data_IF_416294078932
#
_entry.id   IF_416294078932
#
_cell.length_a   1.000
_cell.length_b   1.000
_cell.length_c   1.000
_cell.angle_alpha   90.00
_cell.angle_beta   90.00
_cell.angle_gamma   90.00
#
_symmetry.space_group_name_H-M   'P 1'
#
loop_
_entity.id
_entity.type
_entity.pdbx_description
1 polymer ?
#
# COMPACT_ATOMS: atom_id res chain seq x y z
N UNK A 1 -31.71 4.14 13.64
CA UNK A 1 -31.32 4.10 15.06
C UNK A 1 -31.77 5.08 15.97
N UNK A 2 -32.50 6.16 15.34
CA UNK A 2 -33.38 7.11 16.17
C UNK A 2 -34.86 6.29 16.87
N UNK A 3 -34.96 5.60 15.87
CA UNK A 3 -36.65 5.07 16.39
C UNK A 3 -36.12 3.90 17.05
N UNK A 4 -35.21 3.25 17.17
CA UNK A 4 -35.57 2.04 18.13
C UNK A 4 -35.16 2.46 19.39
N UNK A 5 -34.51 3.75 19.79
CA UNK A 5 -34.19 4.29 21.07
C UNK A 5 -35.06 4.80 21.66
N UNK A 6 -35.68 5.52 20.87
CA UNK A 6 -37.44 6.08 21.03
C UNK A 6 -38.52 4.68 21.80
N UNK A 7 -38.53 3.52 20.98
CA UNK A 7 -39.38 2.89 21.12
C UNK A 7 -38.80 1.60 22.75
N UNK A 8 -37.78 1.65 23.16
CA UNK A 8 -36.98 1.41 24.12
C UNK A 8 -36.86 2.47 25.49
N UNK A 9 -37.05 3.58 25.15
CA UNK A 9 -37.15 4.61 26.33
C UNK A 9 -38.80 4.99 26.53
N UNK A 10 -39.63 4.64 25.73
CA UNK A 10 -41.26 4.34 26.03
C UNK A 10 -41.45 3.24 26.88
N UNK A 11 -40.98 1.92 26.50
CA UNK A 11 -41.07 0.65 27.71
C UNK A 11 -40.55 0.89 29.01
N UNK A 12 -38.92 1.09 29.22
CA UNK A 12 -38.15 1.47 29.98
C UNK A 12 -39.06 2.54 31.03
N UNK A 13 -40.30 3.28 30.89
CA UNK A 13 -40.79 3.96 31.97
C UNK A 13 -41.87 3.56 32.44
N UNK A 14 -42.21 2.51 32.13
CA UNK A 14 -43.72 1.32 32.44
C UNK A 14 -42.59 0.80 33.21
N UNK A 15 -42.90 1.07 34.99
CA UNK A 15 -42.40 0.57 35.90
C UNK A 15 -42.78 -0.86 35.87
N UNK A 16 -42.11 -2.12 35.18
CA UNK A 16 -42.04 -3.35 35.28
C UNK A 16 -40.43 -4.18 35.58
N UNK A 17 -39.54 -4.13 36.45
CA UNK A 17 -38.71 -4.63 36.32
C UNK A 17 -38.00 -5.93 35.80
N UNK A 18 -39.39 -6.83 35.32
CA UNK A 18 -38.91 -7.98 34.30
C UNK A 18 -38.51 -7.09 32.42
N UNK A 19 -39.21 -6.32 32.26
CA UNK A 19 -39.25 -5.37 30.83
C UNK A 19 -37.95 -4.84 31.30
N UNK A 20 -37.14 -4.06 32.35
CA UNK A 20 -36.03 -3.43 31.73
C UNK A 20 -35.29 -4.59 31.62
N UNK A 21 -34.94 -5.75 32.26
CA UNK A 21 -33.93 -6.54 32.09
C UNK A 21 -34.08 -7.42 30.66
N UNK A 22 -34.95 -7.72 30.27
CA UNK A 22 -35.49 -8.07 28.83
C UNK A 22 -35.28 -6.77 27.64
N UNK A 23 -35.59 -6.26 27.97
CA UNK A 23 -34.61 -4.61 27.19
C UNK A 23 -33.12 -4.84 27.24
N UNK A 24 -32.45 -4.67 28.30
CA UNK A 24 -31.20 -4.81 28.45
C UNK A 24 -30.18 -5.73 27.92
N UNK A 25 -30.97 -6.79 27.97
CA UNK A 25 -30.64 -8.54 27.44
C UNK A 25 -30.71 -8.06 25.49
N UNK A 26 -31.72 -7.46 25.17
CA UNK A 26 -32.22 -7.15 23.60
C UNK A 26 -31.13 -6.49 23.07
N UNK A 27 -30.47 -5.59 23.70
CA UNK A 27 -30.01 -3.94 23.25
C UNK A 27 -28.17 -4.49 23.66
N UNK A 28 -27.68 -5.41 24.19
CA UNK A 28 -26.43 -6.40 24.18
C UNK A 28 -26.52 -7.54 23.15
N UNK A 29 -27.90 -7.87 23.03
CA UNK A 29 -27.47 -9.43 21.52
C UNK A 29 -27.55 -8.48 20.30
N UNK A 30 -27.97 -7.18 20.24
CA UNK A 30 -28.33 -6.10 19.19
C UNK A 30 -26.53 -5.65 18.69
N UNK A 31 -25.58 -5.35 20.06
CA UNK A 31 -24.95 -4.79 20.17
C UNK A 31 -23.52 -6.09 19.56
N UNK A 32 -23.69 -7.14 20.39
CA UNK A 32 -22.95 -8.14 20.15
C UNK A 32 -23.43 -8.37 18.53
N UNK A 33 -24.47 -8.39 18.01
CA UNK A 33 -24.11 -8.93 16.58
C UNK A 33 -24.08 -7.74 15.55
N UNK A 34 -23.83 -6.70 16.19
CA UNK A 34 -23.53 -4.85 15.26
C UNK A 34 -21.74 -5.26 15.47
N UNK A 35 -21.08 -5.12 16.39
CA UNK A 35 -20.09 -5.80 16.75
C UNK A 35 -19.37 -7.07 15.52
N UNK A 36 -19.92 -8.38 15.59
CA UNK A 36 -19.80 -9.25 14.38
C UNK A 36 -19.85 -8.74 13.34
N UNK A 37 -21.13 -8.28 13.00
CA UNK A 37 -21.25 -7.84 11.92
C UNK A 37 -20.30 -7.03 10.60
N UNK A 38 -19.78 -5.52 11.81
CA UNK A 38 -18.64 -5.06 11.47
C UNK A 38 -17.51 -5.62 11.40
N UNK A 39 -16.90 -6.83 12.16
CA UNK A 39 -15.68 -7.36 11.94
C UNK A 39 -16.08 -8.25 10.58
N UNK A 40 -17.13 -8.99 10.68
CA UNK A 40 -16.89 -9.92 9.30
C UNK A 40 -16.72 -8.92 8.05
N UNK A 41 -17.56 -7.61 7.96
CA UNK A 41 -17.14 -6.37 6.61
C UNK A 41 -15.83 -6.11 6.82
N UNK A 42 -14.74 -5.65 8.37
CA UNK A 42 -13.52 -4.97 7.84
C UNK A 42 -12.84 -6.52 7.38
N UNK A 43 -13.32 -7.77 7.43
CA UNK A 43 -12.44 -8.97 7.18
C UNK A 43 -12.78 -8.85 5.88
N UNK A 44 -13.97 -8.82 5.31
CA UNK A 44 -14.45 -9.35 3.60
C UNK A 44 -13.52 -7.56 3.21
N UNK A 45 -13.49 -6.50 3.65
CA UNK A 45 -12.89 -5.87 2.81
C UNK A 45 -11.82 -5.70 2.92
N UNK A 46 -10.72 -6.21 3.85
CA UNK A 46 -9.45 -6.76 3.87
C UNK A 46 -9.17 -7.82 2.82
N UNK A 47 -9.90 -9.01 2.78
CA UNK A 47 -9.66 -9.95 1.42
C UNK A 47 -10.11 -9.25 0.08
N UNK A 48 -10.76 -8.62 0.13
CA UNK A 48 -10.99 -8.16 -1.30
C UNK A 48 -9.63 -6.96 -1.71
N UNK A 49 -9.26 -5.69 -0.65
CA UNK A 49 -8.16 -5.22 -0.76
C UNK A 49 -6.63 -6.23 -1.06
N UNK A 50 -6.51 -7.49 -0.26
CA UNK A 50 -5.12 -8.47 -0.58
C UNK A 50 -5.57 -8.57 -1.94
N UNK A 51 -6.30 -9.06 -2.44
CA UNK A 51 -6.59 -9.52 -4.09
C UNK A 51 -6.53 -8.39 -4.98
N UNK A 52 -7.04 -7.31 -4.74
CA UNK A 52 -6.76 -6.35 -5.80
C UNK A 52 -5.25 -5.88 -5.54
N UNK A 53 -4.53 -5.94 -4.53
CA UNK A 53 -3.15 -5.54 -4.68
C UNK A 53 -2.48 -6.62 -5.17
N UNK A 54 -3.12 -7.96 -4.84
CA UNK A 54 -2.13 -9.12 -5.31
C UNK A 54 -2.31 -9.01 -7.18
N UNK A 55 -3.32 -9.03 -7.74
CA UNK A 55 -3.87 -8.62 -9.06
C UNK A 55 -2.97 -7.83 -9.79
N UNK A 56 -2.91 -6.63 -8.97
CA UNK A 56 -2.04 -5.39 -9.65
C UNK A 56 -0.73 -5.44 -9.72
N UNK A 57 0.39 -6.04 -8.68
CA UNK A 57 1.47 -6.46 -8.36
C UNK A 57 1.77 -7.30 -9.90
N UNK A 58 0.93 -8.55 -9.73
CA UNK A 58 1.07 -9.27 -11.20
C UNK A 58 1.03 -8.84 -12.37
N UNK A 59 -0.05 -7.99 -12.58
CA UNK A 59 0.29 -6.96 -13.90
C UNK A 59 1.46 -5.54 -13.98
N UNK A 60 1.44 -5.72 -12.77
CA UNK A 60 3.13 -4.34 -12.80
C UNK A 60 4.23 -5.34 -13.24
N UNK A 61 4.31 -6.40 -12.77
CA UNK A 61 5.69 -7.86 -12.37
C UNK A 61 5.32 -7.87 -14.42
N UNK A 62 4.35 -7.68 -14.88
CA UNK A 62 4.22 -8.75 -16.04
C UNK A 62 4.70 -7.32 -17.56
N UNK A 63 4.15 -6.16 -16.92
CA UNK A 63 4.33 -5.03 -17.79
C UNK A 63 6.02 -4.34 -17.63
N UNK A 64 6.71 -4.50 -16.53
CA UNK A 64 7.85 -4.38 -16.15
C UNK A 64 9.05 -5.60 -17.29
N UNK A 65 8.50 -6.49 -16.89
CA UNK A 65 9.31 -7.81 -17.82
C UNK A 65 9.07 -7.53 -19.55
N UNK A 66 8.13 -6.72 -19.85
CA UNK A 66 7.85 -6.35 -21.61
C UNK A 66 8.59 -5.39 -21.66
N UNK A 67 8.39 -4.32 -21.13
CA UNK A 67 8.79 -2.77 -21.09
C UNK A 67 9.35 -2.23 -20.10
N UNK A 68 10.82 -1.59 -20.29
CA UNK A 68 11.68 -1.64 -19.13
C UNK A 68 11.77 -0.06 -19.36
N UNK A 69 10.52 0.80 -20.04
CA UNK A 69 10.64 1.98 -20.38
C UNK A 69 9.63 2.93 -19.59
N UNK A 70 8.97 1.69 -18.75
CA UNK A 70 8.42 2.42 -17.49
C UNK A 70 9.18 2.63 -16.27
N UNK A 71 10.59 1.49 -16.28
CA UNK A 71 11.22 1.81 -15.32
C UNK A 71 12.43 3.06 -15.56
N UNK A 72 12.76 2.84 -16.62
CA UNK A 72 13.36 4.02 -17.37
C UNK A 72 12.94 5.40 -17.00
N UNK A 73 11.41 5.87 -16.82
CA UNK A 73 11.14 7.20 -16.39
C UNK A 73 10.81 7.48 -15.23
N UNK A 74 10.64 6.34 -14.14
CA UNK A 74 10.86 6.24 -13.12
C UNK A 74 11.78 7.05 -12.79
N UNK A 75 13.04 6.15 -12.68
CA UNK A 75 13.90 6.65 -12.45
C UNK A 75 14.47 8.23 -12.81
N UNK A 76 14.21 8.31 -14.10
CA UNK A 76 14.65 9.74 -14.67
C UNK A 76 13.75 10.99 -13.52
N UNK A 77 12.33 10.58 -13.87
CA UNK A 77 11.63 11.86 -12.78
C UNK A 77 12.24 11.63 -11.65
N UNK A 78 12.77 11.00 -10.60
CA UNK A 78 12.50 10.72 -9.68
C UNK A 78 14.46 11.16 -9.49
N UNK A 79 15.24 11.10 -10.17
CA UNK A 79 16.50 11.96 -10.37
C UNK A 79 15.98 13.37 -10.08
N UNK A 80 15.22 13.80 -11.13
CA UNK A 80 14.45 14.90 -10.93
C UNK A 80 13.48 15.79 -10.18
N UNK A 81 13.15 15.14 -9.40
CA UNK A 81 12.49 15.38 -8.11
C UNK A 81 12.96 15.57 -7.39
N UNK A 82 14.44 14.81 -6.84
CA UNK A 82 15.22 14.70 -6.22
C UNK A 82 16.70 15.63 -5.94
N UNK A 83 16.79 16.78 -7.30
CA UNK A 83 18.29 17.52 -7.80
C UNK A 83 18.78 18.15 -6.41
N UNK A 84 17.61 18.39 -5.17
CA UNK A 84 18.87 19.03 -4.14
C UNK A 84 19.10 17.91 -3.08
N UNK A 85 19.24 16.69 -3.16
CA UNK A 85 19.70 15.74 -2.55
C UNK A 85 20.94 15.44 -2.97
N UNK A 86 21.73 15.70 -4.12
CA UNK A 86 22.97 15.60 -4.54
C UNK A 86 23.35 13.90 -4.57
N UNK A 87 22.18 13.39 -5.44
CA UNK A 87 22.19 11.75 -5.84
C UNK A 87 23.56 11.83 -6.60
N UNK A 88 24.24 10.57 -6.21
CA UNK A 88 25.55 10.24 -6.63
C UNK A 88 25.99 9.06 -7.97
N UNK A 89 24.93 8.45 -7.39
CA UNK A 89 25.15 6.72 -7.50
C UNK A 89 23.51 6.19 -8.24
N UNK A 90 23.21 5.53 -9.29
CA UNK A 90 22.12 4.15 -9.53
C UNK A 90 22.89 3.06 -9.49
N UNK A 91 22.33 2.40 -8.20
CA UNK A 91 22.77 0.85 -9.00
C UNK A 91 21.10 0.46 -9.50
N UNK A 92 21.55 -0.42 -10.30
CA UNK A 92 20.83 -1.37 -10.91
C UNK A 92 21.31 -3.02 -11.10
N UNK A 93 20.39 -3.95 -11.30
CA UNK A 93 20.51 -5.12 -11.39
C UNK A 93 21.24 -5.51 -12.71
N UNK A 94 22.35 -6.04 -12.82
CA UNK A 94 22.66 -6.74 -14.05
C UNK A 94 21.63 -7.99 -14.91
N UNK A 95 20.51 -8.07 -14.57
CA UNK A 95 19.28 -8.79 -15.05
C UNK A 95 18.56 -7.92 -15.95
N UNK A 96 18.28 -6.50 -15.53
CA UNK A 96 17.82 -5.43 -16.22
C UNK A 96 19.06 -4.67 -17.52
N UNK A 97 19.28 -5.44 -18.51
CA UNK A 97 20.35 -5.05 -19.43
C UNK A 97 19.90 -4.08 -20.28
N UNK A 98 19.10 -4.41 -20.66
CA UNK A 98 18.13 -3.50 -21.58
C UNK A 98 18.09 -2.00 -20.45
N UNK A 99 17.67 -1.59 -19.41
CA UNK A 99 17.53 -0.78 -18.86
C UNK A 99 18.71 -0.29 -18.39
N UNK A 100 19.91 -0.98 -18.13
CA UNK A 100 21.04 -0.58 -18.40
C UNK A 100 21.81 0.30 -19.31
N UNK A 101 21.48 -0.62 -20.42
CA UNK A 101 21.78 0.24 -21.82
C UNK A 101 21.35 1.81 -21.86
N UNK A 102 20.04 1.54 -21.87
CA UNK A 102 19.47 3.04 -21.99
C UNK A 102 19.57 3.77 -21.06
N UNK A 103 20.15 3.74 -19.84
CA UNK A 103 20.47 4.63 -19.08
C UNK A 103 21.55 5.12 -18.86
N UNK A 104 22.75 4.42 -19.15
CA UNK A 104 24.21 4.65 -19.12
C UNK A 104 24.65 5.82 -19.77
N UNK A 105 24.13 6.87 -21.04
CA UNK A 105 23.78 7.93 -21.38
C UNK A 105 23.27 8.64 -20.91
N UNK A 106 22.18 8.40 -20.17
CA UNK A 106 21.68 9.56 -19.52
C UNK A 106 21.59 9.94 -18.30
N UNK A 107 22.84 9.40 -17.70
CA UNK A 107 22.82 9.10 -15.89
C UNK A 107 24.80 9.79 -16.24
N UNK A 108 25.49 9.33 -17.27
CA UNK A 108 26.27 10.11 -17.68
C UNK A 108 26.27 11.87 -17.52
N UNK A 109 25.24 11.89 -18.43
CA UNK A 109 24.72 13.47 -19.32
C UNK A 109 24.54 14.47 -17.95
N UNK A 110 23.67 13.56 -16.86
CA UNK A 110 24.02 13.97 -15.75
C UNK A 110 24.78 13.97 -14.73
N UNK A 111 25.90 13.44 -15.01
CA UNK A 111 27.29 13.27 -13.95
C UNK A 111 26.83 12.08 -12.80
N UNK A 112 25.98 10.81 -12.96
CA UNK A 112 25.47 10.44 -12.11
C UNK A 112 26.51 8.99 -12.16
N UNK A 113 27.21 8.49 -11.35
CA UNK A 113 27.56 6.69 -11.81
C UNK A 113 26.40 5.64 -11.85
N UNK A 114 26.37 4.80 -12.79
CA UNK A 114 25.93 3.72 -12.71
C UNK A 114 26.73 2.85 -12.00
N UNK A 115 26.49 2.03 -11.24
CA UNK A 115 26.30 0.57 -10.76
C UNK A 115 25.35 -0.43 -11.07
N UNK A 116 26.13 -1.35 -11.23
CA UNK A 116 25.70 -2.48 -11.47
C UNK A 116 25.92 -3.98 -10.29
N UNK A 117 24.62 -4.18 -10.09
CA UNK A 117 24.21 -5.18 -8.84
C UNK A 117 23.85 -6.40 -9.41
N UNK A 118 24.32 -7.79 -8.87
CA UNK A 118 23.72 -9.29 -8.86
C UNK A 118 22.14 -9.39 -8.02
N UNK A 119 21.34 -8.46 -8.09
CA UNK A 119 20.43 -8.60 -7.73
C UNK A 119 18.92 -9.19 -8.58
N UNK A 120 17.62 -8.58 -7.83
CA UNK A 120 16.36 -9.19 -8.48
C UNK A 120 16.28 -8.64 -9.66
N UNK A 121 15.68 -8.55 -10.68
CA UNK A 121 15.46 -7.75 -12.12
C UNK A 121 14.79 -6.56 -11.70
N UNK A 122 14.24 -6.16 -10.43
CA UNK A 122 13.20 -4.77 -10.36
C UNK A 122 14.78 -4.26 -9.09
N UNK A 123 15.67 -4.60 -9.08
CA UNK A 123 16.25 -3.70 -7.96
C UNK A 123 17.02 -2.21 -8.72
N UNK A 124 16.79 -1.67 -7.94
CA UNK A 124 17.03 -0.27 -8.56
C UNK A 124 17.23 0.74 -7.31
N UNK A 125 18.46 1.33 -6.72
CA UNK A 125 18.55 1.47 -5.27
C UNK A 125 19.40 3.24 -5.69
N UNK A 126 19.37 4.53 -5.33
CA UNK A 126 20.03 5.36 -5.18
C UNK A 126 20.91 6.20 -4.27
N UNK A 127 21.94 6.20 -4.29
CA UNK A 127 22.66 6.67 -3.33
C UNK A 127 23.06 8.58 -3.45
N UNK A 128 22.39 8.92 -2.65
CA UNK A 128 22.48 10.27 -2.34
C UNK A 128 23.43 10.62 -0.59
N UNK A 129 23.63 12.06 -0.82
CA UNK A 129 23.67 12.26 0.08
C UNK A 129 23.31 12.23 1.71
N UNK A 130 22.03 12.36 1.38
CA UNK A 130 20.85 11.70 2.64
C UNK A 130 20.76 10.52 2.92
N UNK A 131 21.21 9.99 1.97
CA UNK A 131 20.71 8.33 1.91
C UNK A 131 20.84 7.39 1.13
N UNK A 132 20.20 6.66 1.23
CA UNK A 132 19.72 4.86 0.13
C UNK A 132 18.09 5.38 0.17
N UNK A 133 18.07 5.43 -1.43
CA UNK A 133 16.91 5.54 -1.71
C UNK A 133 16.58 4.38 -2.28
N UNK A 134 15.73 3.16 -2.31
CA UNK A 134 15.33 1.87 -2.87
C UNK A 134 14.11 1.91 -3.29
N UNK A 135 14.11 2.17 -4.95
CA UNK A 135 13.12 2.82 -5.70
C UNK A 135 12.94 0.89 -6.52
N UNK A 136 13.12 0.10 -6.00
CA UNK A 136 12.66 -1.51 -6.24
C UNK A 136 11.04 -1.86 -6.21
N UNK A 137 10.74 -2.13 -7.53
CA UNK A 137 9.43 -2.38 -7.34
C UNK A 137 8.42 -3.42 -6.30
N UNK A 138 9.72 -4.11 -5.52
CA UNK A 138 9.33 -4.97 -4.51
C UNK A 138 8.71 -3.95 -3.24
N UNK A 139 9.97 -3.28 -3.42
CA UNK A 139 9.99 -1.57 -2.02
C UNK A 139 8.82 -1.11 -2.68
N UNK A 140 8.53 -0.73 -3.37
CA UNK A 140 6.97 0.40 -4.08
C UNK A 140 5.89 -0.69 -3.22
N UNK A 141 6.04 -2.01 -3.90
CA UNK A 141 4.78 -2.62 -3.77
C UNK A 141 4.35 -2.97 -2.27
N UNK A 142 5.45 -3.05 -1.64
CA UNK A 142 6.04 -3.14 0.29
C UNK A 142 4.71 -2.01 0.74
N UNK A 143 5.47 -1.01 0.41
CA UNK A 143 4.82 0.57 0.72
C UNK A 143 3.88 0.66 0.78
N UNK A 144 3.14 0.05 -0.36
CA UNK A 144 1.75 0.47 -0.67
C UNK A 144 0.84 -0.26 0.10
N UNK A 145 1.24 -1.62 0.04
CA UNK A 145 0.53 -2.60 1.44
C UNK A 145 0.89 -2.09 2.53
N UNK A 146 1.64 -1.14 3.35
CA UNK A 146 1.66 -1.15 4.61
C UNK A 146 0.85 0.06 4.32
N UNK A 147 0.56 0.94 3.45
CA UNK A 147 -0.27 2.32 3.43
C UNK A 147 -1.59 1.42 3.71
N UNK A 148 -2.13 0.65 3.19
CA UNK A 148 -3.60 -0.13 2.98
C UNK A 148 -3.82 -0.77 4.44
N UNK A 149 -3.13 -0.99 5.02
CA UNK A 149 -2.71 -1.77 6.42
C UNK A 149 -3.08 -1.28 7.45
N UNK A 150 -2.13 0.29 6.85
CA UNK A 150 -2.88 1.19 8.04
C UNK A 150 -4.07 2.00 8.06
N UNK A 151 -4.48 1.89 7.24
CA UNK A 151 -5.71 3.28 6.84
C UNK A 151 -6.75 1.88 6.96
#
# INVERSE_FOLDING_TARGET
>A
MFELWEALQSMYLKKDVTNKKFLFTMFNFSMINMKKVSGQLNESQNKTYQIGLEVASKILRHEINQDHTILKHMILDEIDSRKSQNIRMVEISEKAESLIFDLKNELELKGLTLQITNDEIDHIVFESDTGNYDLSISTQLKNIKRLFNTL
#
